data_IF_323494305688
#
_entry.id   IF_323494305688
#
_cell.length_a   1.000
_cell.length_b   1.000
_cell.length_c   1.000
_cell.angle_alpha   90.00
_cell.angle_beta   90.00
_cell.angle_gamma   90.00
#
_symmetry.space_group_name_H-M   'P 1'
#
loop_
_entity.id
_entity.type
_entity.pdbx_description
1 polymer ?
#
# COMPACT_ATOMS: atom_id res chain seq x y z
N UNK A 1 5.88 -2.30 15.49
CA UNK A 1 5.44 -3.45 13.98
C UNK A 1 6.71 -3.53 13.17
N UNK A 2 6.66 -4.75 12.65
CA UNK A 2 8.06 -5.41 11.48
C UNK A 2 8.07 -4.59 10.24
N UNK A 3 8.69 -4.46 9.52
CA UNK A 3 8.72 -4.07 8.35
C UNK A 3 7.75 -4.74 6.97
N UNK A 4 7.60 -5.84 7.36
CA UNK A 4 6.21 -6.38 6.00
C UNK A 4 4.82 -5.93 6.85
N UNK A 5 4.72 -5.72 8.36
CA UNK A 5 3.14 -5.32 8.95
C UNK A 5 3.21 -3.97 9.09
N UNK A 6 4.19 -2.73 8.08
CA UNK A 6 4.60 -1.61 7.81
C UNK A 6 4.27 -1.51 6.33
N UNK A 7 3.41 -2.15 5.43
CA UNK A 7 3.38 -2.00 4.17
C UNK A 7 3.61 -0.20 3.54
N UNK A 8 4.26 -0.07 2.24
CA UNK A 8 4.04 1.37 2.06
C UNK A 8 2.42 2.31 1.62
N UNK A 9 2.29 3.10 1.84
CA UNK A 9 0.99 3.55 1.31
C UNK A 9 1.51 4.75 0.17
N UNK A 10 1.07 4.95 -0.94
CA UNK A 10 1.31 5.65 -1.94
C UNK A 10 -0.01 6.93 -1.80
N UNK A 11 0.80 8.60 -1.48
CA UNK A 11 0.20 9.69 -1.95
C UNK A 11 -1.62 9.73 -2.54
N UNK A 12 -1.73 8.88 -3.63
CA UNK A 12 -2.94 8.67 -4.21
C UNK A 12 -3.94 7.93 -3.40
N UNK A 13 -3.49 6.85 -2.48
CA UNK A 13 -4.50 6.26 -1.64
C UNK A 13 -4.29 7.04 -0.58
N UNK A 14 -3.28 8.05 -0.09
CA UNK A 14 -3.90 8.95 1.25
C UNK A 14 -4.77 10.10 0.39
N UNK A 15 -4.85 11.03 -0.56
CA UNK A 15 -5.62 11.14 -0.95
C UNK A 15 -7.14 10.94 -1.07
N UNK A 16 -7.45 9.04 -1.63
CA UNK A 16 -8.40 8.48 -1.59
C UNK A 16 -9.48 8.63 -0.29
N UNK A 17 -8.25 8.04 0.15
CA UNK A 17 -8.73 8.05 2.24
C UNK A 17 -9.12 9.26 2.58
N UNK A 18 -8.49 10.23 2.52
CA UNK A 18 -9.01 11.82 2.99
C UNK A 18 -10.02 12.27 2.41
N UNK A 19 -10.52 12.15 1.08
CA UNK A 19 -11.53 12.71 0.43
C UNK A 19 -12.72 12.45 1.53
N UNK A 20 -13.26 13.85 1.53
CA UNK A 20 -14.55 13.94 2.28
C UNK A 20 -14.19 14.28 4.17
N UNK A 21 -12.81 14.27 3.82
CA UNK A 21 -12.18 14.51 5.41
C UNK A 21 -11.30 15.69 5.58
N UNK A 22 -11.49 16.88 5.26
CA UNK A 22 -10.88 17.80 4.95
C UNK A 22 -10.70 18.66 6.60
N UNK A 23 -9.15 19.60 6.40
CA UNK A 23 -8.81 19.63 8.08
C UNK A 23 -8.03 18.63 8.52
N UNK A 24 -8.40 17.11 8.38
CA UNK A 24 -7.70 16.19 9.51
C UNK A 24 -6.80 16.27 8.97
N UNK A 25 -5.47 15.68 9.72
CA UNK A 25 -3.98 15.12 9.49
C UNK A 25 -4.33 13.60 9.12
N UNK A 26 -3.59 13.13 8.01
CA UNK A 26 -3.34 12.09 7.80
C UNK A 26 -2.44 11.05 8.50
N UNK A 27 -2.58 9.84 9.33
CA UNK A 27 -1.42 9.55 9.86
C UNK A 27 -1.02 8.15 9.21
N UNK A 28 0.21 7.91 8.82
CA UNK A 28 0.68 6.72 8.52
C UNK A 28 1.66 6.70 9.13
N UNK A 29 1.20 5.21 10.13
CA UNK A 29 2.76 4.82 10.69
C UNK A 29 3.24 3.29 9.73
N UNK A 30 4.03 4.01 8.64
CA UNK A 30 4.75 3.52 7.37
C UNK A 30 5.62 4.57 6.74
N UNK A 31 5.74 4.26 5.36
CA UNK A 31 6.94 4.82 4.06
C UNK A 31 5.12 5.39 3.38
N UNK A 32 5.66 6.29 3.17
CA UNK A 32 5.02 7.50 2.46
C UNK A 32 5.42 7.21 0.86
N UNK A 33 4.67 6.83 -0.20
CA UNK A 33 5.88 6.52 -1.64
C UNK A 33 4.64 7.42 -2.32
N UNK A 34 5.88 8.22 -3.51
CA UNK A 34 4.79 8.99 -4.66
C UNK A 34 4.31 7.96 -5.86
N UNK A 35 3.46 8.17 -6.50
CA UNK A 35 2.69 7.73 -7.56
C UNK A 35 2.12 8.37 -8.56
N UNK A 36 3.42 8.09 -9.64
CA UNK A 36 3.31 9.11 -11.03
C UNK A 36 2.37 9.41 -11.98
N UNK A 37 1.33 8.20 -11.77
CA UNK A 37 0.42 8.36 -12.09
C UNK A 37 -1.16 8.83 -11.82
N UNK A 38 -0.97 9.15 -10.57
CA UNK A 38 -1.61 9.98 -9.83
C UNK A 38 -1.22 11.55 -10.23
N UNK A 39 -1.57 12.60 -11.24
CA UNK A 39 -0.99 13.58 -11.68
C UNK A 39 -1.56 14.77 -10.54
N UNK A 40 -2.92 14.43 -10.06
CA UNK A 40 -2.79 16.23 -9.27
C UNK A 40 -2.67 15.71 -7.71
N UNK A 41 -2.13 16.26 -6.88
CA UNK A 41 -1.86 15.83 -5.42
C UNK A 41 -2.77 17.03 -5.07
N UNK A 42 -3.72 17.05 -4.44
CA UNK A 42 -4.69 18.06 -3.48
C UNK A 42 -4.02 18.01 -2.17
N UNK A 43 -3.89 19.60 -1.16
CA UNK A 43 -3.83 19.75 -0.36
C UNK A 43 -4.01 18.91 0.81
N UNK A 44 -2.58 18.26 1.53
CA UNK A 44 -2.76 17.36 1.97
C UNK A 44 -1.87 17.50 3.26
N UNK A 45 -2.52 17.16 4.52
CA UNK A 45 -1.45 17.13 5.92
C UNK A 45 -1.16 15.64 6.04
N UNK A 46 0.34 15.00 6.34
CA UNK A 46 0.77 14.13 6.12
C UNK A 46 1.76 14.20 7.69
N UNK A 47 1.50 13.05 8.55
CA UNK A 47 2.10 12.47 9.28
C UNK A 47 2.84 11.18 8.98
N UNK A 48 3.96 11.09 8.97
CA UNK A 48 4.84 9.74 8.92
C UNK A 48 5.97 9.35 9.37
N UNK A 49 6.55 7.95 9.47
CA UNK A 49 7.78 7.97 9.97
C UNK A 49 8.92 7.93 8.91
N UNK A 50 8.48 7.62 7.50
CA UNK A 50 9.55 8.14 6.34
C UNK A 50 8.39 8.57 5.47
N UNK A 51 9.04 9.07 4.54
CA UNK A 51 8.84 9.93 3.15
C UNK A 51 9.64 9.76 2.18
N UNK A 52 9.29 9.36 0.87
CA UNK A 52 10.31 9.24 -0.08
C UNK A 52 10.43 10.72 -0.61
N UNK A 53 11.60 11.65 -1.19
CA UNK A 53 12.30 12.82 -1.73
C UNK A 53 11.16 13.21 -2.78
N UNK A 54 10.60 12.94 -3.99
CA UNK A 54 9.62 12.81 -4.79
C UNK A 54 8.18 12.98 -4.07
N UNK A 55 7.74 12.02 -3.37
CA UNK A 55 6.54 12.55 -2.84
C UNK A 55 6.26 13.33 -1.90
N UNK A 56 7.68 13.94 -1.21
CA UNK A 56 7.30 15.14 -0.05
C UNK A 56 7.59 16.45 -0.73
N UNK A 57 8.03 16.07 -2.21
CA UNK A 57 8.45 17.78 -3.15
C UNK A 57 6.82 17.93 -3.33
N UNK A 58 6.57 16.65 -4.17
CA UNK A 58 4.70 16.98 -4.35
C UNK A 58 3.56 17.28 -3.74
N UNK A 59 3.77 16.91 -2.14
CA UNK A 59 2.65 17.23 -1.62
C UNK A 59 3.06 18.73 -1.29
N UNK A 60 4.52 19.31 -0.34
CA UNK A 60 4.81 20.59 -0.50
C UNK A 60 4.96 21.53 -1.80
N UNK A 61 4.70 21.20 -3.30
CA UNK A 61 4.40 21.83 -4.58
C UNK A 61 3.00 22.17 -4.42
N UNK A 62 1.55 21.11 -3.63
CA UNK A 62 0.54 21.05 -3.44
C UNK A 62 0.06 22.17 -2.33
N UNK A 63 0.76 22.87 -1.84
CA UNK A 63 0.61 23.82 -0.66
C UNK A 63 0.32 22.49 0.81
N UNK A 64 0.55 21.52 0.39
CA UNK A 64 -0.05 20.54 1.50
C UNK A 64 1.84 20.65 3.02
N UNK A 65 1.36 20.04 3.61
CA UNK A 65 2.27 19.60 5.07
C UNK A 65 2.81 18.30 5.13
N UNK A 66 4.11 17.96 5.61
CA UNK A 66 4.80 16.50 5.83
C UNK A 66 5.47 17.08 7.05
N UNK A 67 5.13 16.28 8.50
CA UNK A 67 5.07 15.96 9.40
C UNK A 67 5.78 14.77 10.43
N UNK A 68 6.38 14.64 10.87
CA UNK A 68 6.73 13.84 11.94
C UNK A 68 6.60 13.10 13.13
N UNK A 69 6.73 12.12 13.65
CA UNK A 69 5.58 11.51 15.07
C UNK A 69 5.78 12.21 16.50
N UNK A 70 7.38 13.27 16.46
CA UNK A 70 7.23 13.98 17.40
C UNK A 70 6.54 15.43 16.85
N UNK A 71 6.30 16.13 15.96
CA UNK A 71 5.69 17.36 15.89
C UNK A 71 4.12 16.97 15.44
N UNK A 72 3.78 15.98 15.45
CA UNK A 72 2.29 15.32 15.54
C UNK A 72 2.15 15.26 17.44
N UNK A 73 2.99 14.67 17.69
CA UNK A 73 2.45 14.46 19.22
C UNK A 73 2.27 15.89 20.25
N UNK A 74 3.39 16.92 19.27
CA UNK A 74 2.85 18.51 19.82
C UNK A 74 1.84 18.91 19.74
N UNK A 75 1.28 18.98 18.72
CA UNK A 75 0.32 19.64 17.64
C UNK A 75 -0.75 18.72 18.46
N UNK A 76 -0.45 17.46 18.48
CA UNK A 76 -2.51 16.88 18.67
C UNK A 76 -2.02 15.55 19.73
N UNK A 77 -1.60 16.03 20.68
CA UNK A 77 -0.93 15.42 21.89
C UNK A 77 -2.07 13.74 21.86
N UNK A 78 -3.50 13.82 22.18
CA UNK A 78 -4.64 12.89 21.87
C UNK A 78 -4.95 12.53 20.93
N UNK A 79 -4.36 12.92 19.85
CA UNK A 79 -4.77 12.51 18.35
C UNK A 79 -5.85 13.14 18.02
N UNK A 80 -6.50 13.99 18.25
CA UNK A 80 -7.95 14.59 18.31
C UNK A 80 -7.74 15.50 16.29
N UNK A 81 -8.88 15.70 16.23
CA UNK A 81 -8.51 15.71 14.12
C UNK A 81 -7.71 15.08 13.11
N UNK A 82 -7.40 14.01 14.07
CA UNK A 82 -6.60 12.70 13.28
C UNK A 82 -6.91 11.62 12.42
N UNK A 83 -6.65 11.26 11.37
CA UNK A 83 -6.79 10.00 10.66
C UNK A 83 -6.23 9.05 10.12
N UNK A 84 -6.41 7.97 11.14
CA UNK A 84 -5.08 6.77 11.05
C UNK A 84 -5.30 6.06 10.04
N UNK A 85 -3.73 5.98 8.96
CA UNK A 85 -4.56 5.04 7.95
C UNK A 85 -3.18 4.35 7.30
N UNK A 86 -3.44 2.84 6.88
CA UNK A 86 -2.65 1.53 7.10
C UNK A 86 -2.72 1.28 5.48
N UNK A 87 -1.81 0.90 4.72
CA UNK A 87 -1.18 0.12 3.91
C UNK A 87 -1.82 -1.18 3.91
N UNK A 88 -2.44 -1.82 2.45
CA UNK A 88 -2.64 -2.94 2.15
C UNK A 88 -1.77 -3.85 2.79
N UNK A 89 -2.00 -5.00 3.50
CA UNK A 89 -0.81 -6.05 4.14
C UNK A 89 -1.07 -6.95 3.31
N UNK A 90 -2.14 -7.39 2.54
CA UNK A 90 -2.01 -8.93 1.94
C UNK A 90 -1.77 -8.80 0.11
N UNK A 91 -0.92 -7.41 0.07
CA UNK A 91 -0.90 -7.06 -1.52
C UNK A 91 0.52 -7.61 -2.36
N UNK A 92 1.11 -8.48 -1.09
CA UNK A 92 2.96 -8.67 -1.22
C UNK A 92 2.86 -9.86 -2.28
N UNK A 93 3.48 -10.23 -2.48
CA UNK A 93 3.88 -11.64 -3.11
C UNK A 93 3.95 -12.66 -2.54
N UNK A 94 4.62 -12.88 -1.77
CA UNK A 94 4.50 -13.99 -0.36
C UNK A 94 3.20 -14.23 -0.78
N UNK A 95 2.10 -13.38 -0.14
CA UNK A 95 0.81 -13.81 0.10
C UNK A 95 -0.11 -14.50 -0.92
N UNK A 96 0.25 -14.21 -1.76
CA UNK A 96 -0.51 -14.73 -2.94
C UNK A 96 -0.13 -16.39 -2.97
N UNK A 97 1.05 -16.76 -2.50
CA UNK A 97 1.33 -18.06 -2.65
C UNK A 97 0.04 -18.81 -1.20
N UNK A 98 -0.45 -17.99 -0.43
CA UNK A 98 -0.70 -18.49 0.86
C UNK A 98 -2.36 -19.42 0.53
N UNK A 99 -2.80 -20.55 1.20
CA UNK A 99 -3.63 -20.99 0.66
C UNK A 99 -3.55 -22.38 -0.17
N UNK A 100 -2.69 -22.22 -0.74
CA UNK A 100 -2.66 -23.18 -2.10
C UNK A 100 -3.27 -24.63 -1.67
N UNK A 101 -4.00 -24.55 -2.41
CA UNK A 101 -4.63 -26.33 -2.60
C UNK A 101 -5.93 -26.74 -4.23
N UNK A 102 -6.00 -27.41 -4.07
CA UNK A 102 -7.40 -27.92 -5.24
C UNK A 102 -7.98 -26.75 -5.14
N UNK A 103 -8.90 -26.29 -6.86
CA UNK A 103 -10.25 -25.11 -6.55
C UNK A 103 -9.48 -23.64 -5.82
N UNK A 104 -8.37 -23.47 -5.37
CA UNK A 104 -8.13 -22.17 -5.00
C UNK A 104 -7.27 -21.13 -5.80
N UNK A 105 -7.05 -19.91 -6.15
CA UNK A 105 -6.63 -19.00 -7.02
C UNK A 105 -5.42 -18.60 -6.41
N UNK A 106 -4.69 -19.56 -5.52
CA UNK A 106 -3.02 -19.09 -5.27
C UNK A 106 -2.27 -19.28 -6.06
N UNK A 107 -0.99 -18.27 -5.97
CA UNK A 107 -0.13 -18.44 -7.24
C UNK A 107 0.52 -19.63 -6.88
N UNK A 108 1.16 -21.00 -7.64
CA UNK A 108 2.35 -21.82 -7.32
C UNK A 108 3.52 -20.77 -6.89
N UNK A 109 4.35 -21.86 -6.47
CA UNK A 109 6.06 -21.93 -6.58
C UNK A 109 6.23 -22.32 -7.67
N UNK A 110 6.62 -21.64 -8.28
CA UNK A 110 7.13 -21.54 -9.87
C UNK A 110 8.76 -21.47 -10.33
N UNK A 111 9.66 -22.39 -10.63
CA UNK A 111 11.15 -21.67 -10.74
C UNK A 111 10.84 -20.75 -12.23
N UNK A 112 9.78 -20.97 -12.97
CA UNK A 112 10.20 -20.09 -13.84
C UNK A 112 8.66 -19.75 -14.85
N UNK A 113 7.99 -18.43 -15.13
CA UNK A 113 7.08 -18.58 -16.12
C UNK A 113 7.35 -19.27 -17.80
N UNK A 114 6.18 -19.84 -18.01
CA UNK A 114 6.77 -20.64 -19.36
C UNK A 114 5.44 -21.58 -19.40
N UNK A 115 5.43 -22.26 -20.69
CA UNK A 115 4.42 -23.13 -21.23
C UNK A 115 4.92 -24.06 -20.48
N UNK A 116 6.06 -24.52 -20.24
CA UNK A 116 7.00 -25.95 -19.74
C UNK A 116 6.88 -25.64 -18.00
N UNK A 117 6.20 -24.78 -17.27
CA UNK A 117 6.29 -25.14 -16.29
C UNK A 117 5.01 -24.84 -15.20
N UNK A 118 4.84 -26.10 -15.04
CA UNK A 118 3.03 -25.98 -14.05
C UNK A 118 1.95 -25.71 -14.96
N UNK A 119 1.44 -26.16 -15.98
CA UNK A 119 0.49 -25.60 -16.79
C UNK A 119 0.25 -26.94 -17.59
N UNK A 120 0.94 -28.35 -17.40
CA UNK A 120 0.22 -29.47 -17.80
C UNK A 120 -0.93 -30.53 -17.23
N UNK A 121 -0.76 -31.24 -16.77
CA UNK A 121 -1.60 -31.67 -16.20
C UNK A 121 -2.11 -31.47 -14.81
N UNK A 122 -3.39 -31.15 -14.58
CA UNK A 122 -4.20 -30.54 -13.35
C UNK A 122 -5.23 -29.48 -13.52
N UNK A 123 -3.79 -28.51 -14.34
CA UNK A 123 -4.22 -27.22 -14.87
C UNK A 123 -5.55 -27.24 -16.21
N UNK A 124 -5.93 -28.10 -17.17
CA UNK A 124 -6.49 -27.95 -18.52
C UNK A 124 -7.01 -29.01 -18.53
N UNK A 125 -7.99 -29.64 -19.18
CA UNK A 125 -9.37 -30.38 -19.53
C UNK A 125 -8.34 -31.35 -20.08
N UNK A 126 -8.00 -30.89 -21.11
CA UNK A 126 -7.34 -32.21 -22.15
C UNK A 126 -5.97 -32.70 -21.27
N UNK A 127 -5.69 -32.82 -20.51
CA UNK A 127 -4.47 -33.60 -19.88
C UNK A 127 -4.99 -33.99 -18.51
N UNK A 128 -5.69 -34.81 -17.88
CA UNK A 128 -6.40 -35.45 -17.34
C UNK A 128 -7.42 -34.98 -16.35
N UNK A 129 -7.38 -34.07 -15.77
CA UNK A 129 -8.16 -32.97 -15.31
C UNK A 129 -7.52 -31.79 -14.99
N UNK A 130 -8.57 -31.09 -14.67
CA UNK A 130 -8.76 -29.35 -14.25
C UNK A 130 -8.81 -29.70 -12.90
N UNK A 131 -8.01 -28.98 -11.88
CA UNK A 131 -8.41 -28.61 -10.91
C UNK A 131 -8.60 -26.74 -10.76
#
# INVERSE_FOLDING_TARGET
>A
MSRVNRPPMSVSRVARNMAGKDGKTAVVVGTVTDDNRFLEVPKLSIACLRITKTAKARILKAGGEVITFDQLALRAPTGANTVLLRGKKNTREAVKHFGMGPGKHAKPYVQSKGRKFEKARGRRASRGFKA
#
